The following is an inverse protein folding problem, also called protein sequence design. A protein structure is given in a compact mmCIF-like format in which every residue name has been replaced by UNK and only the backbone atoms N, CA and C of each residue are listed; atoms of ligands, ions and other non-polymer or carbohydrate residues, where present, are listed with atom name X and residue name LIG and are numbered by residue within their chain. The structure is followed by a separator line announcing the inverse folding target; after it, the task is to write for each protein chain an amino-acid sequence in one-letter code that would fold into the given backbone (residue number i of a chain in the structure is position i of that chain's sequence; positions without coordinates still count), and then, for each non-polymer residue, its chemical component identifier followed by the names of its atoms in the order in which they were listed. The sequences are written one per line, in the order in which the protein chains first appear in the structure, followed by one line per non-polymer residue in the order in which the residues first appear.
data_IF_148531549867
#
_entry.id   IF_148531549867
#
_cell.length_a   1.000
_cell.length_b   1.000
_cell.length_c   1.000
_cell.angle_alpha   90.00
_cell.angle_beta   90.00
_cell.angle_gamma   90.00
#
_symmetry.space_group_name_H-M   'P 1'
#
loop_
_entity.id
_entity.type
_entity.pdbx_description
1 polymer ?
#
# COMPACT_ATOMS: atom_id res chain seq x y z
N UNK A 1 -1.11 1.19 13.70
CA UNK A 1 -0.09 2.28 13.36
C UNK A 1 -0.20 3.73 13.21
N UNK A 2 -1.95 3.58 13.76
CA UNK A 2 -2.63 4.84 13.43
C UNK A 2 -2.03 5.87 14.44
N UNK A 3 -1.71 5.86 15.62
CA UNK A 3 -1.22 6.65 16.38
C UNK A 3 0.20 7.50 16.19
N UNK A 4 1.49 6.29 15.87
CA UNK A 4 2.54 6.79 14.83
C UNK A 4 2.08 7.55 13.90
N UNK A 5 1.40 7.54 13.08
CA UNK A 5 1.20 8.30 11.81
C UNK A 5 0.02 9.46 12.03
N UNK A 6 -0.07 10.01 13.16
CA UNK A 6 -1.13 10.99 13.29
C UNK A 6 0.05 11.57 14.45
N UNK A 7 1.12 11.24 15.00
CA UNK A 7 1.58 12.18 16.52
C UNK A 7 2.93 11.57 16.22
N UNK A 8 3.70 10.63 15.43
CA UNK A 8 5.05 9.93 15.14
C UNK A 8 5.97 10.72 14.27
N UNK A 9 7.11 11.12 14.27
CA UNK A 9 8.10 11.62 13.59
C UNK A 9 7.73 11.63 11.88
N UNK A 10 7.35 12.50 11.49
CA UNK A 10 6.88 12.27 10.09
C UNK A 10 8.00 11.90 8.80
N UNK A 11 8.79 11.31 8.70
CA UNK A 11 9.53 10.63 7.71
C UNK A 11 9.22 9.58 7.00
N UNK A 12 7.77 9.89 6.88
CA UNK A 12 7.25 9.17 5.96
C UNK A 12 6.10 9.22 4.87
N UNK A 13 5.75 8.75 4.33
CA UNK A 13 4.84 8.84 2.98
C UNK A 13 3.78 7.98 2.81
N UNK A 14 2.51 8.05 2.63
CA UNK A 14 1.52 6.87 2.02
C UNK A 14 1.19 6.28 0.68
N UNK A 15 1.29 5.52 0.36
CA UNK A 15 0.65 5.05 -1.65
C UNK A 15 -0.78 4.36 -0.44
N UNK A 16 -1.82 4.26 -0.89
CA UNK A 16 -3.03 4.03 -1.28
C UNK A 16 -3.14 3.26 -2.64
N UNK A 17 -3.24 2.46 -2.47
CA UNK A 17 -3.99 1.27 -3.28
C UNK A 17 -5.59 1.14 -3.25
N UNK A 18 -6.64 1.92 -4.16
CA UNK A 18 -8.05 1.70 -3.85
C UNK A 18 -8.55 0.80 -5.25
N UNK A 19 -9.46 -0.01 -4.38
CA UNK A 19 -10.24 -0.55 -5.56
C UNK A 19 -11.50 -0.11 -5.66
N UNK A 20 -12.15 0.42 -6.92
CA UNK A 20 -13.09 1.50 -7.22
C UNK A 20 -14.40 0.40 -6.80
N UNK A 21 -13.81 -1.12 -7.56
CA UNK A 21 -15.51 -1.98 -7.81
C UNK A 21 -14.86 -2.92 -7.29
N UNK A 22 -15.11 -3.65 -5.79
CA UNK A 22 -14.96 -4.79 -5.40
C UNK A 22 -15.52 -6.10 -5.88
N UNK A 23 -14.92 -7.24 -5.99
CA UNK A 23 -16.00 -7.93 -6.58
C UNK A 23 -17.43 -8.75 -5.79
N UNK A 24 -17.63 -8.06 -4.44
CA UNK A 24 -18.92 -8.13 -3.71
C UNK A 24 -18.83 -7.03 -2.97
N UNK A 25 -20.16 -6.77 -3.13
CA UNK A 25 -20.46 -5.15 -2.24
C UNK A 25 -21.47 -5.91 -1.44
N UNK A 26 -21.79 -5.25 -0.27
CA UNK A 26 -22.82 -6.41 0.63
C UNK A 26 -23.76 -4.85 1.17
N UNK A 27 -24.69 -4.49 1.19
CA UNK A 27 -25.72 -3.93 1.66
C UNK A 27 -25.72 -4.07 3.31
N UNK A 28 -26.00 -3.17 4.06
CA UNK A 28 -25.48 -3.26 5.32
C UNK A 28 -27.51 -2.94 6.05
N UNK A 29 -27.40 -4.06 6.62
CA UNK A 29 -29.07 -4.29 6.99
C UNK A 29 -29.42 -2.65 7.85
N UNK A 30 -30.65 -2.32 7.08
CA UNK A 30 -31.65 -1.45 8.40
C UNK A 30 -31.55 -1.38 9.82
N UNK A 31 -30.87 -2.70 10.47
CA UNK A 31 -30.99 -2.65 11.73
C UNK A 31 -29.66 -1.85 12.00
N UNK A 32 -28.63 -1.75 11.46
CA UNK A 32 -27.38 -1.04 11.93
C UNK A 32 -27.50 0.61 12.10
N UNK A 33 -28.85 1.24 11.75
CA UNK A 33 -28.90 2.53 12.51
C UNK A 33 -29.23 3.27 11.23
N UNK A 34 -29.27 4.10 11.05
CA UNK A 34 -29.66 5.72 10.06
C UNK A 34 -28.60 6.01 9.19
N UNK A 35 -26.87 6.06 10.17
CA UNK A 35 -26.15 6.53 9.34
C UNK A 35 -25.47 5.26 8.63
N UNK A 36 -25.74 4.25 8.36
CA UNK A 36 -25.00 3.15 7.71
C UNK A 36 -25.94 1.60 7.03
N UNK A 37 -27.30 2.15 7.63
CA UNK A 37 -28.37 1.34 6.89
C UNK A 37 -28.62 1.66 5.20
N UNK A 38 -28.61 0.65 4.65
CA UNK A 38 -28.88 1.07 3.35
C UNK A 38 -27.94 1.49 2.08
N UNK A 39 -26.95 1.67 2.89
CA UNK A 39 -25.21 2.17 2.26
C UNK A 39 -24.72 0.82 2.32
N UNK A 40 -23.58 0.73 0.96
CA UNK A 40 -22.71 -0.64 0.85
C UNK A 40 -21.42 -0.51 1.35
N UNK A 41 -21.17 -1.63 1.98
CA UNK A 41 -19.75 -1.48 2.80
C UNK A 41 -18.52 -1.26 1.85
N UNK A 42 -18.93 -0.95 0.63
CA UNK A 42 -17.68 -0.28 -0.31
C UNK A 42 -17.58 1.38 -0.35
N UNK A 43 -19.04 1.59 0.04
CA UNK A 43 -19.71 3.06 0.59
C UNK A 43 -18.71 3.45 1.58
N UNK A 44 -19.06 2.67 2.54
CA UNK A 44 -18.51 3.14 4.11
C UNK A 44 -16.46 2.89 4.34
N UNK A 45 -16.70 1.89 3.58
CA UNK A 45 -15.23 1.77 2.99
C UNK A 45 -13.65 2.60 2.45
N UNK A 46 -14.81 3.28 1.55
CA UNK A 46 -14.59 4.41 0.90
C UNK A 46 -14.24 5.62 1.46
N UNK A 47 -15.50 6.06 2.50
CA UNK A 47 -15.77 7.48 3.29
C UNK A 47 -14.76 6.99 4.57
N UNK A 48 -14.71 6.02 5.19
CA UNK A 48 -13.34 5.84 6.04
C UNK A 48 -11.86 5.88 4.94
N UNK A 49 -11.60 5.67 4.10
CA UNK A 49 -10.18 5.92 3.33
C UNK A 49 -10.22 7.54 3.28
N UNK A 50 -11.05 7.84 2.82
CA UNK A 50 -11.07 9.55 2.32
C UNK A 50 -11.04 10.74 3.62
N UNK A 51 -12.16 9.43 4.72
CA UNK A 51 -11.34 10.66 5.86
C UNK A 51 -9.83 10.44 6.46
N UNK A 52 -9.02 8.98 6.54
CA UNK A 52 -7.79 9.27 6.92
C UNK A 52 -6.87 9.77 5.94
N UNK A 53 -7.02 9.76 4.38
CA UNK A 53 -6.48 10.82 3.42
C UNK A 53 -6.20 12.11 3.44
N UNK A 54 -7.62 12.64 4.35
CA UNK A 54 -7.63 13.70 4.38
C UNK A 54 -7.16 14.35 5.86
N UNK A 55 -7.17 13.27 6.92
CA UNK A 55 -6.80 13.76 8.05
C UNK A 55 -4.83 13.74 8.19
N UNK A 56 -4.60 12.80 7.48
CA UNK A 56 -2.86 12.46 6.70
C UNK A 56 -2.17 13.77 6.72
N UNK A 57 -3.16 14.26 5.02
CA UNK A 57 -3.06 15.16 4.36
C UNK A 57 -2.77 16.83 5.21
N UNK A 58 -4.19 16.75 6.17
CA UNK A 58 -4.10 18.24 6.77
C UNK A 58 -2.66 18.09 7.83
N UNK A 59 -2.56 16.56 8.54
CA UNK A 59 -1.28 16.77 9.30
C UNK A 59 0.45 16.74 8.51
N UNK A 60 -0.02 16.91 7.22
CA UNK A 60 1.70 17.20 6.50
C UNK A 60 2.05 15.92 6.01
N UNK A 61 1.50 14.78 6.11
CA UNK A 61 1.61 13.90 5.65
C UNK A 61 1.59 13.17 4.14
N UNK A 62 2.22 13.55 2.91
CA UNK A 62 2.46 13.35 1.20
C UNK A 62 1.78 11.81 1.41
N UNK A 63 0.31 11.74 0.93
CA UNK A 63 -0.18 10.92 0.23
C UNK A 63 -0.27 10.80 -1.33
N UNK A 64 -0.03 9.35 -1.98
CA UNK A 64 -0.14 9.25 -2.84
C UNK A 64 -1.54 8.25 -3.03
N UNK A 65 -2.77 8.25 -4.02
CA UNK A 65 -3.45 7.63 -4.64
C UNK A 65 -3.21 6.66 -5.56
N UNK A 66 -3.40 5.59 -5.60
CA UNK A 66 -3.50 4.55 -6.95
C UNK A 66 -5.21 3.80 -6.99
N UNK A 67 -5.62 4.25 -7.77
CA UNK A 67 -6.90 3.90 -7.75
C UNK A 67 -7.25 2.59 -9.15
N UNK A 68 -7.47 1.52 -8.82
CA UNK A 68 -7.86 0.48 -9.73
C UNK A 68 -9.33 0.17 -10.04
N UNK A 69 -9.63 -0.11 -11.25
CA UNK A 69 -11.21 -0.24 -11.34
C UNK A 69 -11.73 -1.22 -10.72
N UNK A 70 -10.85 -2.52 -10.87
CA UNK A 70 -11.84 -3.64 -10.21
C UNK A 70 -10.32 -4.57 -10.02
N UNK A 71 -10.27 -5.73 -9.12
CA UNK A 71 -9.74 -6.70 -8.68
C UNK A 71 -10.02 -7.62 -9.80
N UNK A 72 -9.33 -7.87 -11.48
CA UNK A 72 -9.22 -9.17 -12.05
C UNK A 72 -7.81 -9.56 -12.62
N UNK A 73 -7.56 -10.41 -13.51
CA UNK A 73 -6.33 -10.69 -13.84
C UNK A 73 -5.84 -9.75 -14.38
N UNK A 74 -6.58 -9.04 -15.21
CA UNK A 74 -5.91 -7.79 -16.36
C UNK A 74 -5.68 -6.43 -15.54
N UNK A 75 -6.48 -6.32 -14.44
CA UNK A 75 -6.04 -4.76 -14.05
C UNK A 75 -4.65 -5.66 -12.87
N UNK A 76 -4.53 -6.89 -12.18
CA UNK A 76 -3.35 -6.95 -11.29
C UNK A 76 -1.92 -7.42 -12.33
N UNK A 77 -2.46 -7.73 -13.58
CA UNK A 77 -1.22 -7.73 -14.29
C UNK A 77 -0.87 -6.07 -14.63
N UNK A 78 -1.58 -5.29 -14.93
CA UNK A 78 -1.09 -3.79 -14.95
C UNK A 78 -0.49 -3.29 -13.95
N UNK A 79 -1.00 -3.19 -13.04
CA UNK A 79 -0.48 -3.20 -11.36
C UNK A 79 0.95 -3.77 -11.09
N UNK A 80 1.46 -4.80 -11.25
CA UNK A 80 2.61 -5.62 -11.59
C UNK A 80 3.68 -4.70 -12.31
N UNK A 81 2.69 -4.41 -13.30
CA UNK A 81 4.11 -4.29 -14.70
C UNK A 81 4.44 -2.55 -14.10
N UNK A 82 3.57 -1.97 -13.50
CA UNK A 82 3.26 -0.85 -13.50
C UNK A 82 4.19 -0.43 -11.91
N UNK A 83 4.03 -1.20 -11.02
CA UNK A 83 4.92 -1.13 -10.08
C UNK A 83 6.47 -1.81 -10.26
N UNK A 84 6.78 -2.81 -11.36
CA UNK A 84 8.19 -3.25 -11.66
C UNK A 84 8.70 -1.70 -11.92
N UNK A 85 7.67 -1.08 -13.29
CA UNK A 85 8.40 0.01 -14.41
C UNK A 85 8.77 1.07 -13.27
N UNK A 86 7.81 1.25 -12.14
CA UNK A 86 8.53 2.30 -11.24
C UNK A 86 9.79 2.33 -10.32
N UNK A 87 9.56 0.94 -10.05
CA UNK A 87 10.54 0.81 -9.10
C UNK A 87 11.90 0.90 -10.18
N UNK A 88 12.59 0.69 -11.21
CA UNK A 88 13.16 0.16 -12.35
C UNK A 88 13.24 1.74 -12.30
N UNK A 89 12.22 2.77 -12.73
CA UNK A 89 12.55 4.52 -12.78
C UNK A 89 13.42 4.86 -11.32
N UNK A 90 12.59 4.77 -10.51
CA UNK A 90 13.18 4.96 -9.03
C UNK A 90 14.54 4.76 -8.54
N UNK A 91 14.90 3.63 -8.99
CA UNK A 91 15.93 2.90 -8.71
C UNK A 91 16.91 3.96 -9.62
N UNK A 92 16.84 4.19 -11.17
CA UNK A 92 18.17 4.84 -11.83
C UNK A 92 18.01 6.48 -11.58
N UNK A 93 16.97 7.14 -10.51
CA UNK A 93 16.59 8.32 -10.14
C UNK A 93 17.38 8.49 -9.33
N UNK A 94 17.30 7.55 -8.23
CA UNK A 94 18.38 7.29 -7.47
C UNK A 94 20.28 6.84 -7.60
N UNK A 95 20.00 6.77 -8.19
CA UNK A 95 21.53 6.85 -8.76
C UNK A 95 21.93 5.17 -8.26
N UNK A 96 21.47 4.49 -8.12
CA UNK A 96 21.17 2.85 -7.97
C UNK A 96 21.38 1.52 -8.92
N UNK A 97 21.64 0.58 -9.07
CA UNK A 97 21.36 -0.38 -10.21
C UNK A 97 19.87 -1.19 -9.59
N UNK A 98 19.47 -1.19 -10.07
CA UNK A 98 17.78 -1.69 -10.15
C UNK A 98 17.84 -3.63 -9.86
N UNK A 99 18.50 -3.80 -10.65
CA UNK A 99 18.89 -4.98 -11.16
C UNK A 99 20.08 -5.75 -10.20
N UNK A 100 20.53 -5.73 -9.04
CA UNK A 100 21.43 -6.08 -8.34
C UNK A 100 20.99 -6.17 -7.27
N UNK A 101 21.96 -6.85 -6.07
CA UNK A 101 21.04 -7.25 -4.42
C UNK A 101 22.85 -7.86 -3.90
N UNK A 102 23.81 -6.94 -4.02
CA UNK A 102 25.06 -7.13 -3.21
C UNK A 102 24.59 -7.69 -1.83
N UNK A 103 23.68 -6.78 -1.40
CA UNK A 103 24.25 -7.19 -0.03
C UNK A 103 23.84 -8.26 0.75
N UNK A 104 23.02 -8.97 -0.43
CA UNK A 104 22.45 -10.42 0.57
C UNK A 104 23.77 -11.53 0.37
N UNK A 105 24.42 -11.17 -0.38
CA UNK A 105 25.58 -11.92 -0.18
C UNK A 105 26.55 -12.24 1.01
N UNK A 106 26.84 -11.43 1.59
CA UNK A 106 27.52 -10.42 2.77
C UNK A 106 27.07 -12.06 4.27
N UNK A 107 25.60 -12.09 4.58
CA UNK A 107 24.98 -12.49 5.22
C UNK A 107 25.53 -14.59 4.85
N UNK A 108 24.87 -14.69 3.58
CA UNK A 108 25.23 -16.00 2.80
C UNK A 108 26.61 -16.12 3.64
N UNK A 109 27.72 -15.88 2.94
CA UNK A 109 29.18 -16.11 3.59
C UNK A 109 29.47 -16.41 4.70
N UNK A 110 28.87 -15.49 5.80
CA UNK A 110 28.47 -15.63 7.50
C UNK A 110 27.88 -16.63 7.54
N UNK A 111 26.84 -17.52 7.28
CA UNK A 111 26.41 -18.31 7.33
C UNK A 111 27.15 -19.62 7.16
N UNK A 112 27.97 -19.53 5.67
CA UNK A 112 28.48 -20.65 5.03
C UNK A 112 29.88 -20.79 6.45
N UNK A 113 30.47 -19.81 6.69
CA UNK A 113 31.73 -19.54 7.76
C UNK A 113 31.37 -20.51 9.30
N UNK A 114 29.82 -20.15 9.57
CA UNK A 114 29.26 -20.70 10.81
C UNK A 114 29.19 -22.18 10.88
N UNK A 115 28.77 -22.94 9.83
CA UNK A 115 28.75 -24.40 9.22
C UNK A 115 30.07 -25.22 9.01
N UNK A 116 30.74 -24.12 8.71
CA UNK A 116 32.14 -24.84 8.69
C UNK A 116 33.11 -24.88 10.15
N UNK A 117 32.63 -24.46 11.06
CA UNK A 117 33.40 -23.87 12.13
C UNK A 117 32.76 -25.11 13.06
N UNK A 118 31.72 -26.00 13.01
CA UNK A 118 31.06 -26.79 13.38
C UNK A 118 31.48 -28.45 13.30
#
# INVERSE_FOLDING_TARGET
MGQFLQQGHQIFFETVINVEKPSRDIIIPESAGELLAGKSMNQVNKSAMEGVISAHATAGIPVVKIDIPELNAFYFGQMIYFFETTCAITAYLMEVNPFNQPGVEQYKEEMKRRLMEM
#
